data_IF_677076159911
#
_entry.id   IF_677076159911
#
_cell.length_a   1.000
_cell.length_b   1.000
_cell.length_c   1.000
_cell.angle_alpha   90.00
_cell.angle_beta   90.00
_cell.angle_gamma   90.00
#
_symmetry.space_group_name_H-M   'P 1'
#
loop_
_entity.id
_entity.type
_entity.pdbx_description
1 polymer ?
#
# COMPACT_ATOMS: atom_id res chain seq x y z
N UNK A 1 10.75 20.94 -14.10
CA UNK A 1 10.38 19.45 -13.27
C UNK A 1 9.91 18.41 -14.20
N UNK A 2 8.56 18.49 -14.34
CA UNK A 2 7.90 17.22 -14.98
C UNK A 2 8.20 17.35 -16.68
N UNK A 3 8.06 18.76 -17.42
CA UNK A 3 8.09 19.10 -18.43
C UNK A 3 9.53 18.58 -18.99
N UNK A 4 10.27 19.75 -18.39
CA UNK A 4 12.17 18.49 -18.33
C UNK A 4 11.96 17.06 -18.64
N UNK A 5 11.61 16.71 -17.72
CA UNK A 5 11.70 15.07 -17.81
C UNK A 5 11.17 14.63 -18.56
N UNK A 6 9.97 15.06 -19.45
CA UNK A 6 9.37 14.04 -20.15
C UNK A 6 10.41 14.52 -21.54
N UNK A 7 11.20 15.59 -21.64
CA UNK A 7 12.02 15.80 -22.90
C UNK A 7 12.76 15.53 -22.63
N UNK A 8 13.59 15.22 -21.50
CA UNK A 8 14.58 14.21 -21.58
C UNK A 8 14.63 12.94 -21.63
N UNK A 9 13.70 12.14 -21.14
CA UNK A 9 12.95 10.86 -21.38
C UNK A 9 12.96 10.46 -22.69
N UNK A 10 12.22 11.45 -23.37
CA UNK A 10 12.21 11.57 -25.31
C UNK A 10 13.38 11.67 -25.79
N UNK A 11 14.14 12.27 -25.75
CA UNK A 11 15.16 12.64 -26.66
C UNK A 11 16.22 11.08 -26.11
N UNK A 12 16.19 10.16 -24.75
CA UNK A 12 16.79 9.11 -24.61
C UNK A 12 16.20 7.97 -25.27
N UNK A 13 14.91 7.76 -25.11
CA UNK A 13 13.85 6.79 -24.79
C UNK A 13 13.15 6.48 -26.22
N UNK A 14 12.98 7.77 -27.16
CA UNK A 14 12.31 7.89 -28.40
C UNK A 14 11.01 8.33 -27.81
N UNK A 15 10.44 9.53 -28.27
CA UNK A 15 8.99 10.35 -28.23
C UNK A 15 7.85 9.19 -28.11
N UNK A 16 7.73 8.20 -28.83
CA UNK A 16 6.86 7.19 -29.46
C UNK A 16 6.93 6.43 -28.05
N UNK A 17 7.95 6.36 -26.97
CA UNK A 17 8.17 5.38 -26.47
C UNK A 17 7.50 6.01 -24.96
N UNK A 18 7.25 7.27 -25.01
CA UNK A 18 7.09 7.85 -23.43
C UNK A 18 5.40 8.08 -23.59
N UNK A 19 4.74 7.63 -22.42
CA UNK A 19 3.32 8.32 -22.09
C UNK A 19 3.00 8.55 -21.06
N UNK A 20 2.53 9.69 -20.69
CA UNK A 20 2.08 10.88 -19.69
C UNK A 20 1.04 10.26 -19.43
N UNK A 21 1.06 9.85 -18.38
CA UNK A 21 0.27 9.78 -17.09
C UNK A 21 -0.15 10.44 -16.57
N UNK A 22 -0.92 10.55 -15.65
CA UNK A 22 -1.95 11.38 -14.19
C UNK A 22 -0.61 11.61 -13.37
N UNK A 23 0.17 10.61 -12.55
CA UNK A 23 1.48 10.64 -11.46
C UNK A 23 2.49 10.81 -11.78
N UNK A 24 2.86 9.89 -13.68
CA UNK A 24 3.87 9.04 -13.78
C UNK A 24 4.00 9.20 -15.01
N UNK A 25 5.84 9.02 -15.99
CA UNK A 25 5.74 9.03 -17.08
C UNK A 25 6.04 7.88 -17.47
N UNK A 26 5.49 6.78 -18.12
CA UNK A 26 5.28 5.12 -18.31
C UNK A 26 6.32 5.54 -19.83
N UNK A 27 7.20 5.05 -19.67
CA UNK A 27 8.54 4.12 -20.71
C UNK A 27 7.98 2.67 -21.23
N UNK A 28 7.63 2.92 -22.44
CA UNK A 28 7.42 1.69 -22.92
C UNK A 28 8.63 0.44 -23.12
N UNK A 29 8.42 -0.33 -22.83
CA UNK A 29 9.43 -1.19 -23.24
C UNK A 29 9.87 -1.09 -24.59
N UNK A 30 11.34 -0.99 -24.90
CA UNK A 30 11.76 -0.97 -26.04
C UNK A 30 12.79 -2.64 -26.28
N UNK A 31 13.17 -3.15 -27.71
CA UNK A 31 13.92 -4.04 -27.69
C UNK A 31 15.11 -4.60 -26.79
N UNK A 32 15.18 -5.38 -25.99
CA UNK A 32 16.28 -5.47 -24.85
C UNK A 32 15.78 -5.02 -23.76
N UNK A 33 14.71 -4.31 -23.26
CA UNK A 33 14.03 -3.95 -21.95
C UNK A 33 13.57 -5.26 -21.52
N UNK A 34 14.11 -5.32 -20.22
CA UNK A 34 12.80 -6.41 -19.37
C UNK A 34 11.34 -6.12 -18.85
N UNK A 35 11.22 -4.92 -18.60
CA UNK A 35 9.65 -4.45 -18.59
C UNK A 35 9.53 -3.14 -18.88
N UNK A 36 8.49 -2.05 -18.88
CA UNK A 36 7.96 -1.03 -18.92
C UNK A 36 8.39 -0.35 -17.65
N UNK A 37 8.89 0.90 -17.41
CA UNK A 37 9.05 1.57 -16.52
C UNK A 37 8.12 2.79 -16.25
N UNK A 38 7.63 3.16 -15.09
CA UNK A 38 6.91 4.41 -14.27
C UNK A 38 8.02 5.21 -14.17
N UNK A 39 8.16 6.13 -14.28
CA UNK A 39 9.14 7.53 -13.81
C UNK A 39 7.97 8.71 -12.92
N UNK A 40 8.28 8.62 -11.85
CA UNK A 40 7.62 9.51 -11.09
C UNK A 40 8.10 11.02 -10.70
N UNK A 41 7.94 12.16 -11.28
CA UNK A 41 8.12 12.96 -11.14
C UNK A 41 8.31 13.70 -9.05
N UNK A 42 8.80 13.95 -8.60
CA UNK A 42 8.31 14.13 -7.40
C UNK A 42 9.53 15.25 -6.52
N UNK A 43 9.05 15.71 -5.98
CA UNK A 43 9.45 16.71 -4.87
C UNK A 43 9.95 16.32 -3.18
N UNK A 44 11.09 16.22 -2.77
CA UNK A 44 11.05 16.72 -1.60
C UNK A 44 10.66 17.68 -0.90
N UNK A 45 9.62 16.63 0.13
CA UNK A 45 8.79 17.23 0.90
C UNK A 45 9.15 16.69 2.53
N UNK A 46 9.36 17.68 3.44
CA UNK A 46 9.57 17.92 5.03
C UNK A 46 7.76 18.38 5.42
N UNK A 47 7.58 17.22 6.03
CA UNK A 47 5.98 17.03 6.77
C UNK A 47 6.25 17.46 8.43
N UNK A 48 5.57 18.26 9.01
CA UNK A 48 5.86 18.64 10.00
C UNK A 48 5.08 19.07 11.06
N UNK A 49 5.09 18.75 12.47
CA UNK A 49 4.11 18.59 13.40
C UNK A 49 4.70 18.68 14.65
N UNK A 50 3.95 19.80 15.52
CA UNK A 50 3.99 19.39 16.50
C UNK A 50 3.72 18.58 18.07
N UNK A 51 4.90 17.73 18.38
CA UNK A 51 4.68 17.29 19.09
C UNK A 51 4.45 17.56 20.84
N UNK A 52 3.16 17.69 21.51
CA UNK A 52 3.27 18.33 22.77
C UNK A 52 3.55 17.54 23.84
N UNK A 53 3.89 16.48 23.59
CA UNK A 53 4.74 15.96 24.80
C UNK A 53 6.30 16.08 25.15
N UNK A 54 6.76 15.96 23.81
CA UNK A 54 8.36 16.08 23.68
C UNK A 54 8.69 17.86 23.53
N UNK A 55 7.71 18.48 23.56
CA UNK A 55 7.44 20.17 23.29
C UNK A 55 8.74 20.66 22.07
N UNK A 56 8.55 20.03 21.46
CA UNK A 56 9.07 20.38 20.06
C UNK A 56 8.59 19.90 18.56
N UNK A 57 9.09 20.82 17.70
CA UNK A 57 8.40 20.37 16.03
C UNK A 57 8.87 18.79 15.75
N UNK A 58 8.67 18.06 14.64
CA UNK A 58 8.91 17.03 14.74
C UNK A 58 9.27 16.74 13.12
N UNK A 59 9.85 16.38 12.39
CA UNK A 59 9.84 16.37 11.46
C UNK A 59 9.94 14.87 10.24
N UNK A 60 9.04 14.94 9.50
CA UNK A 60 9.56 13.72 8.55
C UNK A 60 9.41 14.01 6.97
N UNK A 61 10.67 13.36 6.50
CA UNK A 61 11.16 13.46 5.22
C UNK A 61 10.12 12.42 4.32
N UNK A 62 9.52 12.99 3.33
CA UNK A 62 8.79 12.53 1.62
C UNK A 62 8.91 13.55 0.90
N UNK A 63 8.19 12.27 -0.15
CA UNK A 63 7.75 13.25 -1.41
C UNK A 63 6.23 13.69 -1.59
N UNK A 64 6.31 14.32 -2.47
CA UNK A 64 5.32 15.70 -2.87
C UNK A 64 5.38 15.10 -4.78
N UNK A 65 4.09 14.88 -5.32
CA UNK A 65 4.06 14.24 -6.60
C UNK A 65 2.75 14.88 -6.80
N UNK A 66 2.90 15.94 -7.60
CA UNK A 66 2.21 17.16 -8.77
C UNK A 66 1.40 16.38 -9.52
N UNK A 67 0.07 15.61 -9.21
CA UNK A 67 -0.35 15.29 -10.91
C UNK A 67 -0.60 16.14 -11.91
N UNK A 68 -0.82 15.70 -13.14
CA UNK A 68 -1.00 16.82 -14.20
C UNK A 68 -2.55 17.56 -14.50
N UNK A 69 -3.03 16.91 -13.41
CA UNK A 69 -4.74 18.40 -13.27
C UNK A 69 -4.34 18.82 -11.93
N UNK A 70 -2.86 18.91 -11.41
CA UNK A 70 -2.88 19.84 -10.73
C UNK A 70 -2.88 19.83 -8.52
N UNK A 71 -3.34 18.49 -8.85
CA UNK A 71 -3.37 17.66 -7.13
C UNK A 71 -2.03 17.41 -6.47
N UNK A 72 -1.94 17.22 -5.54
CA UNK A 72 -0.34 17.19 -4.93
C UNK A 72 -0.95 15.69 -4.17
N UNK A 73 -0.13 14.56 -4.55
CA UNK A 73 -0.11 13.71 -3.31
C UNK A 73 1.54 13.51 -2.61
N UNK A 74 0.86 13.45 -1.38
CA UNK A 74 2.53 13.42 -0.33
C UNK A 74 2.46 11.57 -0.05
N UNK A 75 3.73 11.69 -0.28
CA UNK A 75 3.95 9.86 0.16
C UNK A 75 5.21 9.82 1.00
N UNK A 76 5.12 8.81 1.48
CA UNK A 76 6.50 8.34 2.47
C UNK A 76 7.04 7.28 2.01
N UNK A 77 7.42 6.95 0.75
CA UNK A 77 8.14 5.50 0.56
C UNK A 77 9.31 4.83 1.24
N UNK A 78 10.37 5.62 2.03
CA UNK A 78 11.30 5.26 2.95
C UNK A 78 10.98 4.72 4.06
N UNK A 79 9.51 5.57 4.98
CA UNK A 79 8.70 4.60 6.23
C UNK A 79 8.59 3.38 5.76
N UNK A 80 7.57 3.83 4.97
CA UNK A 80 6.68 2.29 3.75
C UNK A 80 7.92 1.49 4.12
N UNK A 81 9.35 1.19 3.23
CA UNK A 81 10.04 0.53 3.14
C UNK A 81 10.53 0.12 4.26
N UNK A 82 11.36 0.83 5.25
CA UNK A 82 11.98 0.27 6.90
C UNK A 82 11.11 -0.25 7.18
N UNK A 83 9.78 0.17 7.67
CA UNK A 83 8.79 -0.75 8.37
C UNK A 83 8.33 -1.85 7.75
N UNK A 84 8.16 -1.82 6.63
CA UNK A 84 7.73 -3.23 5.62
C UNK A 84 9.15 -4.41 5.97
N UNK A 85 10.53 -3.78 5.89
CA UNK A 85 11.60 -4.61 6.50
C UNK A 85 11.47 -5.00 7.87
N UNK A 86 11.13 -3.92 8.70
CA UNK A 86 11.50 -4.47 9.89
C UNK A 86 10.21 -5.31 10.03
N UNK A 87 8.72 -5.19 10.14
CA UNK A 87 7.80 -6.13 10.22
C UNK A 87 8.42 -7.73 9.61
N UNK A 88 8.79 -7.66 8.47
CA UNK A 88 9.36 -9.13 7.57
C UNK A 88 10.34 -9.51 8.53
N UNK A 89 11.36 -8.46 9.41
CA UNK A 89 12.36 -9.71 10.09
C UNK A 89 11.36 -10.05 11.13
N UNK A 90 10.88 -9.16 12.19
CA UNK A 90 10.20 -10.02 13.36
C UNK A 90 8.99 -10.52 13.16
N UNK A 91 8.37 -10.97 11.80
CA UNK A 91 7.66 -11.79 11.68
C UNK A 91 8.31 -13.08 10.88
N UNK A 92 9.22 -13.59 11.68
CA UNK A 92 9.93 -14.88 10.35
C UNK A 92 9.94 -14.82 8.95
N UNK A 93 9.84 -14.01 7.93
CA UNK A 93 9.57 -13.46 6.84
C UNK A 93 7.92 -13.61 6.37
N UNK A 94 7.58 -14.36 7.16
CA UNK A 94 6.20 -14.32 7.19
C UNK A 94 5.12 -13.48 6.52
N UNK A 95 5.28 -11.97 7.00
CA UNK A 95 4.26 -10.82 6.77
C UNK A 95 4.21 -10.96 5.19
N UNK A 96 5.62 -10.49 4.53
CA UNK A 96 5.49 -10.51 2.94
C UNK A 96 4.59 -11.77 1.85
N UNK A 97 5.09 -12.96 2.73
CA UNK A 97 4.11 -14.24 2.32
C UNK A 97 2.98 -14.06 2.26
N UNK A 98 2.48 -13.51 3.74
CA UNK A 98 0.95 -13.53 3.45
C UNK A 98 0.50 -12.24 2.42
N UNK A 99 1.05 -11.30 3.00
CA UNK A 99 0.18 -9.99 1.63
C UNK A 99 0.59 -10.58 0.19
N UNK A 100 1.39 -11.53 -0.04
CA UNK A 100 0.96 -12.15 -1.50
C UNK A 100 0.03 -12.92 -1.74
N UNK A 101 -0.22 -13.52 -0.51
CA UNK A 101 -1.59 -14.67 -0.73
C UNK A 101 -2.37 -13.58 -0.48
N UNK A 102 -2.97 -12.31 0.24
CA UNK A 102 -3.35 -11.53 0.47
C UNK A 102 -4.11 -11.09 -0.98
N UNK A 103 -3.08 -10.85 -1.96
CA UNK A 103 -3.42 -9.69 -3.40
C UNK A 103 -3.78 -10.72 -4.03
N UNK A 104 -3.15 -12.04 -4.26
CA UNK A 104 -3.67 -13.38 -5.11
C UNK A 104 -5.17 -13.75 -4.31
N UNK A 105 -5.52 -13.57 -3.62
CA UNK A 105 -7.45 -13.95 -2.90
C UNK A 105 -7.92 -12.87 -3.24
N UNK A 106 -7.08 -11.49 -3.31
CA UNK A 106 -7.73 -10.17 -3.67
C UNK A 106 -8.38 -10.54 -5.20
N UNK A 107 -7.28 -10.64 -6.35
CA UNK A 107 -7.53 -11.02 -7.45
C UNK A 107 -8.53 -12.32 -8.55
N UNK A 108 -8.18 -13.64 -7.25
CA UNK A 108 -9.07 -14.63 -7.72
C UNK A 108 -11.03 -14.25 -7.08
N UNK A 109 -10.68 -13.55 -6.11
CA UNK A 109 -12.37 -13.17 -6.16
C UNK A 109 -13.04 -11.96 -6.52
N UNK A 110 -11.58 -11.63 -7.17
CA UNK A 110 -12.47 -10.42 -8.31
C UNK A 110 -12.65 -11.12 -9.58
N UNK A 111 -11.94 -11.97 -9.94
CA UNK A 111 -12.19 -12.85 -11.64
C UNK A 111 -13.46 -13.32 -11.44
N UNK A 112 -13.69 -13.84 -9.97
CA UNK A 112 -14.89 -14.72 -9.71
C UNK A 112 -15.87 -13.94 -9.66
N UNK A 113 -15.70 -12.65 -9.61
CA UNK A 113 -17.53 -11.72 -9.43
C UNK A 113 -17.62 -11.52 -8.13
N UNK A 114 -16.65 -12.36 -7.29
CA UNK A 114 -17.10 -12.45 -5.65
C UNK A 114 -16.87 -10.76 -4.87
N UNK A 115 -16.04 -10.19 -5.65
CA UNK A 115 -15.43 -9.13 -4.82
C UNK A 115 -15.57 -7.68 -5.72
N UNK A 116 -16.71 -6.99 -5.84
CA UNK A 116 -17.18 -5.85 -6.36
C UNK A 116 -16.29 -4.52 -6.24
N UNK A 117 -15.34 -4.10 -4.98
CA UNK A 117 -14.98 -2.85 -4.55
C UNK A 117 -13.63 -3.47 -5.04
N UNK A 118 -13.12 -1.99 -5.92
CA UNK A 118 -11.74 -2.21 -5.70
C UNK A 118 -10.63 -1.88 -4.64
N UNK A 119 -9.88 -2.65 -4.28
CA UNK A 119 -9.11 -2.75 -3.24
C UNK A 119 -7.78 -2.86 -3.87
N UNK A 120 -6.54 -1.57 -3.81
CA UNK A 120 -5.28 -1.33 -4.38
C UNK A 120 -4.34 -2.28 -3.58
N UNK A 121 -3.77 -3.14 -4.14
CA UNK A 121 -2.36 -3.58 -3.85
C UNK A 121 -1.49 -3.02 -2.73
N UNK A 122 -1.32 -1.89 -2.59
CA UNK A 122 -0.86 -0.69 -1.88
C UNK A 122 -2.04 -1.18 0.10
N UNK A 123 -3.75 -0.89 -0.58
CA UNK A 123 -4.03 -1.24 0.87
C UNK A 123 -4.32 -2.47 1.34
N UNK A 124 -4.35 -3.70 0.68
CA UNK A 124 -4.11 -5.12 0.84
C UNK A 124 -2.82 -5.06 1.90
N UNK A 125 -1.59 -4.19 1.26
CA UNK A 125 -0.22 -4.63 2.15
C UNK A 125 -0.41 -4.02 3.70
N UNK A 126 -1.04 -2.67 3.35
CA UNK A 126 -1.00 -1.91 4.60
C UNK A 126 -1.77 -2.52 5.83
N UNK A 127 -3.69 -3.30 5.12
CA UNK A 127 -3.82 -3.80 6.05
C UNK A 127 -3.74 -5.58 6.58
N UNK A 128 -2.88 -6.13 5.57
CA UNK A 128 -2.02 -7.44 6.21
C UNK A 128 -1.02 -6.32 7.70
N UNK A 129 -0.33 -5.57 7.16
CA UNK A 129 0.44 -4.67 8.23
C UNK A 129 0.09 -4.31 9.84
N UNK A 130 -1.21 -4.14 9.94
CA UNK A 130 -1.76 -3.88 10.81
C UNK A 130 -1.76 -4.97 11.93
N UNK A 131 -2.02 -6.37 11.28
CA UNK A 131 -1.93 -7.18 11.69
C UNK A 131 -0.93 -7.77 12.74
N UNK A 132 -1.86 -7.78 14.38
CA UNK A 132 -0.41 -8.23 15.03
C UNK A 132 0.90 -9.06 15.11
N UNK A 133 2.13 -9.12 15.44
CA UNK A 133 3.18 -9.80 14.71
C UNK A 133 2.91 -11.83 14.91
N UNK A 134 2.74 -11.69 16.58
CA UNK A 134 1.80 -13.01 16.92
C UNK A 134 0.63 -13.92 16.34
N UNK A 135 -0.06 -12.85 15.10
CA UNK A 135 -0.87 -14.00 14.46
C UNK A 135 0.29 -14.50 13.53
N UNK A 136 1.50 -13.75 13.36
CA UNK A 136 1.97 -14.88 12.07
C UNK A 136 2.74 -15.33 12.40
N UNK A 137 3.37 -15.40 14.03
CA UNK A 137 4.81 -16.46 14.83
C UNK A 137 3.95 -17.79 15.30
N UNK A 138 2.76 -18.22 15.36
CA UNK A 138 2.21 -19.79 15.64
C UNK A 138 2.96 -20.63 15.27
N UNK A 139 3.86 -21.65 15.72
CA UNK A 139 4.44 -22.36 15.29
C UNK A 139 3.83 -23.90 15.30
N UNK A 140 2.86 -24.08 15.68
CA UNK A 140 1.81 -25.25 15.16
C UNK A 140 1.16 -25.36 14.29
N UNK A 141 1.28 -24.67 13.32
CA UNK A 141 0.31 -23.88 12.24
C UNK A 141 0.64 -23.67 11.08
N UNK A 142 0.05 -24.44 10.10
CA UNK A 142 0.25 -24.42 8.27
C UNK A 142 0.47 -23.06 7.96
N UNK A 143 0.05 -22.89 6.88
CA UNK A 143 0.06 -22.08 5.79
C UNK A 143 -1.56 -21.31 5.47
N UNK A 144 -2.24 -22.02 5.80
CA UNK A 144 -3.58 -21.71 5.85
C UNK A 144 -4.32 -21.46 6.64
N UNK A 145 -3.87 -22.57 7.81
CA UNK A 145 -4.83 -21.56 9.17
C UNK A 145 -4.19 -20.50 9.53
N UNK A 146 -2.63 -20.02 9.23
CA UNK A 146 -1.69 -18.63 9.46
C UNK A 146 -3.05 -17.97 8.78
N UNK A 147 -3.19 -17.86 7.57
CA UNK A 147 -3.81 -17.42 6.26
C UNK A 147 -5.35 -16.90 6.97
N UNK A 148 -6.06 -17.94 7.57
CA UNK A 148 -7.04 -18.42 7.76
C UNK A 148 -7.32 -16.77 9.32
N UNK A 149 -6.03 -17.30 10.28
CA UNK A 149 -6.38 -16.40 11.49
C UNK A 149 -6.16 -15.10 10.76
N UNK A 150 -5.14 -14.59 9.92
CA UNK A 150 -4.92 -12.86 9.95
C UNK A 150 -6.03 -12.54 9.43
N UNK A 151 -6.93 -13.23 8.25
CA UNK A 151 -8.38 -12.80 7.68
C UNK A 151 -9.19 -12.65 8.60
N UNK A 152 -9.47 -13.46 9.71
CA UNK A 152 -10.25 -13.41 10.82
C UNK A 152 -9.69 -11.99 11.84
N UNK A 153 -8.68 -11.98 12.31
CA UNK A 153 -7.80 -11.14 12.70
C UNK A 153 -8.60 -9.44 12.58
N UNK A 154 -7.80 -9.60 10.84
CA UNK A 154 -7.87 -8.48 10.15
C UNK A 154 -9.88 -7.90 10.08
N UNK A 155 -10.56 -8.69 10.07
CA UNK A 155 -11.50 -8.66 9.86
C UNK A 155 -12.09 -7.82 11.76
N UNK A 156 -11.50 -8.68 12.52
CA UNK A 156 -12.15 -8.13 13.93
C UNK A 156 -11.76 -6.41 14.31
N UNK A 157 -10.50 -6.47 13.49
CA UNK A 157 -9.81 -4.86 13.70
C UNK A 157 -10.25 -3.67 12.95
N UNK A 158 -11.22 -4.04 11.50
CA UNK A 158 -12.05 -3.66 10.71
C UNK A 158 -13.41 -3.49 11.62
N UNK A 159 -13.79 -3.96 12.25
CA UNK A 159 -15.21 -3.93 12.63
C UNK A 159 -15.43 -3.14 14.07
N UNK A 160 -13.82 -2.97 14.42
CA UNK A 160 -13.54 -2.22 15.94
C UNK A 160 -13.41 -0.94 15.50
N UNK A 161 -14.97 0.21 15.74
CA UNK A 161 -14.48 1.31 15.46
C UNK A 161 -12.73 2.47 16.27
N UNK A 162 -12.95 1.93 17.28
CA UNK A 162 -11.63 2.60 18.09
C UNK A 162 -10.41 2.15 17.14
N UNK A 163 -10.04 0.89 17.28
CA UNK A 163 -8.83 -0.32 16.18
C UNK A 163 -8.68 0.97 14.62
N UNK A 164 -10.24 1.40 13.82
CA UNK A 164 -9.87 2.06 12.49
C UNK A 164 -9.62 3.47 12.47
N UNK A 165 -10.10 3.98 14.05
CA UNK A 165 -9.48 5.47 14.38
C UNK A 165 -8.03 5.41 14.86
N UNK A 166 -7.40 4.54 14.68
CA UNK A 166 -5.92 4.48 14.82
C UNK A 166 -5.50 4.08 14.23
N UNK A 167 -5.34 3.20 12.75
CA UNK A 167 -5.44 2.54 11.77
C UNK A 167 -4.11 3.90 10.54
N UNK A 168 -3.31 3.77 10.52
CA UNK A 168 -1.77 3.90 9.64
C UNK A 168 -1.86 3.12 8.45
N UNK A 169 -1.51 3.82 7.33
CA UNK A 169 -0.95 3.78 6.11
C UNK A 169 0.41 2.56 7.16
N UNK A 170 1.07 1.93 6.56
CA UNK A 170 2.29 1.14 6.53
C UNK A 170 3.56 2.09 6.49
N UNK A 171 3.57 3.11 6.23
CA UNK A 171 4.29 4.35 6.78
C UNK A 171 4.31 4.89 7.94
N UNK A 172 3.41 4.53 8.71
CA UNK A 172 2.96 4.90 10.18
C UNK A 172 2.98 6.64 10.02
N UNK A 173 2.43 7.31 8.86
CA UNK A 173 2.39 8.72 9.23
C UNK A 173 1.09 9.48 8.32
N UNK A 174 0.57 8.35 7.50
CA UNK A 174 -0.81 8.82 7.06
C UNK A 174 -1.71 7.71 7.87
N UNK A 175 -2.93 8.18 8.14
CA UNK A 175 -4.34 7.84 8.60
C UNK A 175 -4.91 6.75 7.44
N UNK A 176 -4.90 5.46 7.63
CA UNK A 176 -5.27 4.47 7.01
C UNK A 176 -6.48 5.20 5.77
N UNK A 177 -7.67 5.49 6.44
CA UNK A 177 -8.67 5.38 5.71
C UNK A 177 -8.56 7.34 6.47
N UNK A 178 -8.74 8.63 5.00
CA UNK A 178 -8.70 9.82 5.04
C UNK A 178 -9.53 9.98 3.69
N UNK A 179 -10.30 11.20 3.79
CA UNK A 179 -11.00 12.08 1.96
C UNK A 179 -10.48 11.48 1.05
N UNK A 180 -9.17 11.90 0.61
CA UNK A 180 -8.23 11.86 -0.42
C UNK A 180 -7.41 10.31 -0.82
N UNK A 181 -8.04 9.33 0.20
CA UNK A 181 -7.71 7.99 -0.77
C UNK A 181 -8.50 7.61 -1.91
N UNK A 182 -8.12 6.75 -2.49
CA UNK A 182 -8.86 6.16 -3.78
C UNK A 182 -9.59 4.99 -3.02
N UNK A 183 -9.68 4.83 -1.99
CA UNK A 183 -10.34 3.69 -0.79
C UNK A 183 -10.55 4.31 0.44
N UNK A 184 -12.22 3.34 1.05
CA UNK A 184 -12.97 3.38 1.98
C UNK A 184 -12.89 2.67 3.30
N UNK A 185 -12.91 2.62 4.04
CA UNK A 185 -13.39 1.82 5.40
C UNK A 185 -14.64 0.65 4.79
N UNK A 186 -14.94 1.24 4.44
CA UNK A 186 -16.28 -0.25 3.59
C UNK A 186 -15.48 -0.72 2.41
N UNK A 187 -15.02 -0.59 2.15
CA UNK A 187 -14.08 -1.31 0.64
C UNK A 187 -13.03 -2.21 1.14
N UNK A 188 -12.47 -1.77 2.39
CA UNK A 188 -11.94 -2.87 3.38
C UNK A 188 -12.03 -4.10 3.98
N UNK A 189 -13.74 -3.55 4.37
CA UNK A 189 -14.61 -3.88 5.22
C UNK A 189 -14.78 -5.18 4.47
N UNK A 190 -15.19 -4.82 3.17
CA UNK A 190 -16.38 -5.77 2.21
C UNK A 190 -14.49 -6.77 1.85
N UNK A 191 -13.91 -6.10 1.29
CA UNK A 191 -12.76 -6.94 1.08
C UNK A 191 -12.29 -7.88 2.18
N UNK A 192 -12.55 -7.54 3.68
CA UNK A 192 -11.69 -8.65 4.13
C UNK A 192 -13.06 -9.77 5.19
N UNK A 193 -14.42 -9.02 4.96
CA UNK A 193 -15.74 -10.07 4.77
C UNK A 193 -15.72 -11.22 4.10
N UNK A 194 -15.54 -10.87 2.28
CA UNK A 194 -15.13 -11.98 1.41
C UNK A 194 -14.48 -12.61 1.82
N UNK A 195 -12.66 -11.94 2.10
CA UNK A 195 -11.84 -13.26 2.16
C UNK A 195 -12.56 -13.97 3.39
N UNK A 196 -12.59 -13.62 4.11
CA UNK A 196 -12.92 -14.43 5.39
C UNK A 196 -14.08 -15.85 5.07
N UNK A 197 -15.32 -15.22 4.52
CA UNK A 197 -15.99 -16.31 4.05
C UNK A 197 -15.51 -17.05 2.69
N UNK A 198 -15.01 -16.43 1.89
CA UNK A 198 -13.79 -18.04 1.26
C UNK A 198 -13.40 -18.85 2.15
N UNK A 199 -12.53 -18.10 3.06
CA UNK A 199 -11.41 -18.64 4.12
C UNK A 199 -12.66 -20.35 5.11
N UNK A 200 -13.57 -20.19 5.20
CA UNK A 200 -14.65 -20.53 5.68
C UNK A 200 -14.61 -19.89 7.74
N UNK A 201 -15.40 -20.14 8.55
CA UNK A 201 -14.96 -20.50 9.74
C UNK A 201 -14.32 -21.05 10.49
N UNK A 202 -13.36 -20.23 11.62
CA UNK A 202 -12.85 -21.44 12.34
C UNK A 202 -13.00 -22.46 12.95
#
# INVERSE_FOLDING_TARGET
MRTELTVDLARRFGQQNIVAGQKALRIKGITGSRAEVDVVPAIRLHHVWWQPDAMRYETVEGIAILSRDGRWTLNFPEQHHANGIAKRARTAHRFKRIVRIFKRLRSDLKDRGLLTVTVPSFLVECLVYLVEDAFFLINSDDQYGRVRRIAHRLQALLTDPQAVEQMTEINGVKRLFHPDQGWTHQDALTFSNTVVAQLGNL
#
